data_IF_302049606562
#
_entry.id   IF_302049606562
#
_cell.length_a   1.000
_cell.length_b   1.000
_cell.length_c   1.000
_cell.angle_alpha   90.00
_cell.angle_beta   90.00
_cell.angle_gamma   90.00
#
_symmetry.space_group_name_H-M   'P 1'
#
loop_
_entity.id
_entity.type
_entity.pdbx_description
1 polymer ?
#
# COMPACT_ATOMS: atom_id res chain seq x y z
N UNK A 1 23.97 -28.73 13.17
CA UNK A 1 23.24 -28.82 11.92
C UNK A 1 22.14 -27.63 12.29
N UNK A 2 21.81 -26.68 12.12
CA UNK A 2 20.71 -25.58 12.28
C UNK A 2 18.89 -26.91 12.46
N UNK A 3 18.45 -26.24 12.83
CA UNK A 3 17.05 -27.22 12.80
C UNK A 3 16.00 -27.02 11.53
N UNK A 4 16.43 -26.85 11.18
CA UNK A 4 15.68 -26.72 9.54
C UNK A 4 14.64 -25.28 9.46
N UNK A 5 15.04 -24.14 10.84
CA UNK A 5 14.31 -23.46 10.55
C UNK A 5 14.71 -21.86 9.76
N UNK A 6 13.71 -21.27 9.25
CA UNK A 6 13.87 -20.54 8.51
C UNK A 6 13.32 -19.20 9.06
N UNK A 7 13.84 -18.15 8.87
CA UNK A 7 13.02 -16.74 9.21
C UNK A 7 13.00 -15.84 7.93
N UNK A 8 12.32 -14.82 7.77
CA UNK A 8 11.95 -13.86 6.90
C UNK A 8 11.78 -13.16 7.42
N UNK A 9 12.58 -11.60 7.29
CA UNK A 9 12.59 -10.39 8.59
C UNK A 9 12.08 -9.36 7.83
N UNK A 10 11.14 -8.64 7.71
CA UNK A 10 10.64 -7.72 6.68
C UNK A 10 10.54 -6.18 7.98
N UNK A 11 11.17 -5.11 7.36
CA UNK A 11 11.53 -4.65 8.52
C UNK A 11 10.74 -3.00 7.69
N UNK A 12 9.16 -2.39 8.45
CA UNK A 12 8.22 -1.43 7.83
C UNK A 12 8.47 -0.11 8.56
N UNK A 13 8.29 0.73 8.05
CA UNK A 13 8.27 2.01 8.69
C UNK A 13 6.74 2.95 8.55
N UNK A 14 5.81 2.35 8.19
CA UNK A 14 4.54 3.16 8.04
C UNK A 14 3.91 2.90 9.17
N UNK A 15 3.23 4.15 9.18
CA UNK A 15 2.46 4.76 10.12
C UNK A 15 1.14 3.79 10.40
N UNK A 16 1.12 2.61 9.81
CA UNK A 16 -0.43 1.36 9.92
C UNK A 16 0.08 0.52 10.61
N UNK A 17 -0.86 -0.42 11.46
CA UNK A 17 -0.58 -1.40 12.30
C UNK A 17 -1.73 -2.18 11.32
N UNK A 18 -1.36 -3.30 10.41
CA UNK A 18 -2.23 -4.02 9.57
C UNK A 18 -2.50 -5.54 10.32
N UNK A 19 -3.74 -5.33 10.32
CA UNK A 19 -4.80 -6.57 11.10
C UNK A 19 -4.66 -7.89 10.66
N UNK A 20 -3.60 -9.16 11.48
CA UNK A 20 -3.06 -10.25 11.43
C UNK A 20 -3.86 -11.40 10.03
N UNK A 21 -5.20 -11.05 10.38
CA UNK A 21 -5.56 -11.63 8.15
C UNK A 21 -5.22 -11.29 6.82
N UNK A 22 -4.95 -9.63 7.52
CA UNK A 22 -4.60 -9.05 5.52
C UNK A 22 -2.60 -9.61 5.81
N UNK A 23 -2.15 -9.85 7.01
CA UNK A 23 -0.55 -10.63 6.93
C UNK A 23 -0.91 -11.93 6.46
N UNK A 24 -1.59 -12.73 6.98
CA UNK A 24 -1.82 -14.20 6.66
C UNK A 24 -1.93 -13.86 5.37
N UNK A 25 -2.54 -13.40 4.68
CA UNK A 25 -3.13 -13.29 3.28
C UNK A 25 -2.12 -12.74 2.29
N UNK A 26 -0.88 -11.86 2.45
CA UNK A 26 -0.05 -11.09 2.31
C UNK A 26 0.99 -11.86 0.93
N UNK A 27 1.07 -11.88 0.29
CA UNK A 27 2.12 -12.07 -0.69
C UNK A 27 3.25 -12.10 -0.75
N UNK A 28 3.97 -10.97 -0.14
CA UNK A 28 5.33 -10.64 -0.44
C UNK A 28 5.82 -11.46 0.39
N UNK A 29 6.10 -11.45 1.54
CA UNK A 29 6.68 -12.84 2.21
C UNK A 29 7.01 -14.16 1.59
N UNK A 30 5.35 -14.65 1.38
CA UNK A 30 5.22 -15.59 0.89
C UNK A 30 5.88 -16.13 -0.34
N UNK A 31 6.25 -15.13 -1.48
CA UNK A 31 7.15 -15.33 -2.53
C UNK A 31 8.45 -15.26 -2.45
N UNK A 32 8.60 -14.66 -0.93
CA UNK A 32 10.18 -14.86 -0.77
C UNK A 32 10.48 -16.43 -0.31
N UNK A 33 9.48 -17.07 0.74
CA UNK A 33 9.23 -18.23 1.18
C UNK A 33 9.43 -19.32 0.42
N UNK A 34 8.87 -19.47 -1.31
CA UNK A 34 8.90 -20.25 -2.67
C UNK A 34 10.37 -20.17 -2.80
N UNK A 35 10.99 -19.02 -3.27
CA UNK A 35 12.46 -18.67 -3.56
C UNK A 35 13.35 -19.62 -2.48
N UNK A 36 13.11 -19.36 -1.29
CA UNK A 36 13.88 -20.31 -0.16
C UNK A 36 13.84 -21.79 -0.38
N UNK A 37 12.83 -22.29 -0.21
CA UNK A 37 12.41 -23.87 -0.04
C UNK A 37 12.99 -24.36 -1.27
N UNK A 38 13.01 -23.76 -2.94
CA UNK A 38 13.63 -23.97 -3.93
C UNK A 38 15.23 -23.86 -3.85
N UNK A 39 15.81 -23.41 -3.11
CA UNK A 39 17.28 -23.27 -2.79
C UNK A 39 17.92 -23.58 -1.85
N UNK A 40 16.84 -23.85 -0.90
CA UNK A 40 17.60 -24.74 0.54
C UNK A 40 16.59 -26.05 0.47
N UNK A 41 17.29 -27.19 0.51
CA UNK A 41 16.22 -28.54 0.53
C UNK A 41 16.29 -28.12 2.16
N UNK A 42 16.66 -28.02 2.84
CA UNK A 42 16.61 -27.84 4.58
C UNK A 42 15.39 -27.14 5.62
N UNK A 43 15.35 -25.91 4.59
CA UNK A 43 13.72 -25.30 4.89
C UNK A 43 12.30 -25.82 4.73
N UNK A 44 12.39 -26.24 5.68
CA UNK A 44 10.95 -27.16 6.13
C UNK A 44 9.98 -26.14 7.12
N UNK A 45 10.54 -25.40 8.01
CA UNK A 45 9.68 -24.15 8.76
C UNK A 45 10.46 -23.08 7.88
N UNK A 46 9.46 -22.51 7.36
CA UNK A 46 9.46 -20.76 7.22
C UNK A 46 8.55 -20.09 8.05
N UNK A 47 9.20 -19.44 8.57
CA UNK A 47 8.25 -18.28 9.66
C UNK A 47 8.46 -16.66 8.81
N UNK A 48 7.39 -15.60 8.35
CA UNK A 48 7.16 -14.72 7.97
C UNK A 48 7.06 -13.75 8.98
N UNK A 49 8.18 -13.01 9.40
CA UNK A 49 8.08 -11.86 10.30
C UNK A 49 8.10 -9.94 9.38
N UNK A 50 7.02 -9.64 10.21
CA UNK A 50 6.91 -8.06 9.54
C UNK A 50 7.27 -7.43 11.19
N UNK A 51 8.12 -6.60 10.84
CA UNK A 51 8.81 -5.49 11.85
C UNK A 51 7.86 -3.99 11.98
N UNK A 52 6.99 -3.66 12.26
CA UNK A 52 6.07 -2.18 12.36
C UNK A 52 7.13 -0.96 13.45
N UNK A 53 8.27 -0.97 13.16
CA UNK A 53 9.23 -0.13 13.62
C UNK A 53 8.82 1.26 14.80
N UNK A 54 7.76 2.05 13.65
CA UNK A 54 6.81 3.04 14.69
C UNK A 54 6.20 2.40 15.54
N UNK A 55 5.51 0.88 16.01
CA UNK A 55 4.94 1.04 17.14
C UNK A 55 5.43 -0.10 17.67
N UNK A 56 6.67 -0.21 17.59
CA UNK A 56 7.59 -1.78 18.29
C UNK A 56 6.95 -2.61 17.98
N UNK A 57 6.52 -3.27 16.95
CA UNK A 57 5.41 -4.36 17.19
C UNK A 57 5.73 -5.59 15.87
N UNK A 58 6.13 -6.64 16.48
CA UNK A 58 6.13 -7.90 15.26
C UNK A 58 4.68 -8.50 15.23
N UNK A 59 4.26 -8.97 13.73
CA UNK A 59 3.63 -10.02 13.87
C UNK A 59 4.40 -10.63 12.73
N UNK A 60 3.68 -12.20 13.01
CA UNK A 60 4.11 -13.54 12.22
C UNK A 60 3.13 -13.73 11.75
N UNK A 61 3.58 -14.64 10.60
CA UNK A 61 2.64 -15.76 9.92
C UNK A 61 3.16 -16.44 9.61
N UNK A 62 2.40 -17.50 8.71
CA UNK A 62 3.18 -18.84 8.33
C UNK A 62 2.42 -19.37 7.07
N UNK A 63 2.50 -20.19 6.38
CA UNK A 63 2.24 -20.67 4.94
C UNK A 63 2.21 -22.08 5.23
N UNK A 64 0.85 -22.77 4.63
CA UNK A 64 0.84 -24.65 4.01
C UNK A 64 1.69 -24.33 2.93
N UNK A 65 1.83 -25.68 2.45
CA UNK A 65 1.86 -26.03 0.97
C UNK A 65 1.17 -25.63 0.09
N UNK A 66 0.05 -26.21 0.27
CA UNK A 66 -1.25 -25.40 -0.38
C UNK A 66 -1.70 -23.98 -0.82
N UNK A 67 -1.30 -23.30 0.11
CA UNK A 67 -1.47 -22.01 0.26
C UNK A 67 -0.44 -21.46 -0.85
N UNK A 68 1.20 -21.97 -0.80
CA UNK A 68 2.22 -21.72 -1.51
C UNK A 68 2.03 -21.98 -2.54
N UNK A 69 1.11 -22.75 -3.62
CA UNK A 69 1.10 -23.52 -4.37
C UNK A 69 0.25 -22.71 -5.08
N UNK A 70 -1.18 -22.65 -4.79
CA UNK A 70 -2.05 -21.45 -4.86
C UNK A 70 -1.89 -19.97 -5.67
N UNK A 71 -0.90 -19.93 -5.02
CA UNK A 71 -0.13 -18.53 -4.71
C UNK A 71 0.90 -18.52 -5.65
N UNK A 72 1.52 -19.49 -5.72
CA UNK A 72 2.36 -19.83 -6.90
C UNK A 72 1.69 -19.72 -8.37
N UNK A 73 0.80 -20.93 -8.27
CA UNK A 73 -0.57 -20.36 -9.86
C UNK A 73 -1.56 -19.30 -9.82
N UNK A 74 -1.28 -18.30 -9.09
CA UNK A 74 -1.84 -16.98 -9.43
C UNK A 74 -1.02 -16.10 -9.89
N UNK A 75 0.08 -15.98 -8.63
CA UNK A 75 1.32 -15.16 -9.61
C UNK A 75 1.49 -15.55 -11.04
N UNK A 76 1.77 -16.48 -11.67
CA UNK A 76 2.19 -17.13 -13.04
C UNK A 76 0.99 -16.79 -13.67
N UNK A 77 -0.15 -16.92 -13.42
CA UNK A 77 -1.56 -16.24 -14.19
C UNK A 77 -1.78 -14.84 -14.12
N UNK A 78 -1.09 -14.24 -13.22
CA UNK A 78 -1.01 -12.39 -13.32
C UNK A 78 -0.03 -12.14 -14.38
N UNK A 79 1.36 -12.91 -14.47
CA UNK A 79 2.70 -13.13 -15.30
C UNK A 79 2.16 -13.14 -16.50
N UNK A 80 1.30 -14.08 -16.60
CA UNK A 80 0.86 -14.55 -18.81
C UNK A 80 -0.15 -13.18 -18.90
N UNK A 81 -0.71 -13.13 -18.07
CA UNK A 81 -1.74 -11.65 -18.23
C UNK A 81 -0.86 -10.63 -18.98
N UNK A 82 -0.02 -10.15 -17.83
CA UNK A 82 1.00 -9.18 -18.07
C UNK A 82 1.55 -9.05 -19.69
N UNK A 83 2.24 -10.25 -19.78
CA UNK A 83 3.09 -10.25 -20.85
C UNK A 83 2.52 -10.46 -22.14
N UNK A 84 1.20 -10.55 -22.20
CA UNK A 84 -0.12 -10.52 -23.08
C UNK A 84 -0.70 -9.13 -23.59
N UNK A 85 -0.73 -8.48 -22.09
CA UNK A 85 -1.08 -7.19 -22.30
C UNK A 85 -0.37 -6.22 -23.23
N UNK A 86 -0.73 -5.91 -24.54
CA UNK A 86 -0.28 -4.27 -25.46
C UNK A 86 -0.95 -3.22 -25.15
N UNK A 87 -1.72 -3.20 -24.07
CA UNK A 87 -2.45 -2.19 -24.35
C UNK A 87 -2.63 -1.12 -22.96
N UNK A 88 -2.27 -2.24 -21.94
CA UNK A 88 -2.37 -1.54 -20.30
C UNK A 88 -3.17 -0.70 -19.84
N UNK A 89 -4.33 -0.91 -19.77
CA UNK A 89 -5.86 -0.22 -20.09
C UNK A 89 -5.26 -0.11 -18.12
N UNK A 90 -5.09 1.89 -17.81
CA UNK A 90 -5.74 2.32 -16.66
C UNK A 90 -6.96 1.83 -16.07
N UNK A 91 -6.40 1.74 -14.73
CA UNK A 91 -7.61 1.48 -13.88
C UNK A 91 -7.20 2.58 -12.70
N UNK A 92 -8.50 3.40 -12.63
CA UNK A 92 -8.57 4.48 -11.80
C UNK A 92 -9.01 3.84 -10.07
N UNK A 93 -7.71 4.63 -9.22
CA UNK A 93 -8.07 4.19 -7.85
C UNK A 93 -7.48 5.22 -6.74
N UNK A 94 -7.64 5.24 -5.47
CA UNK A 94 -7.32 6.30 -4.45
C UNK A 94 -5.67 6.02 -4.97
N UNK A 95 -4.82 5.61 -5.70
CA UNK A 95 -3.48 5.57 -5.59
C UNK A 95 -3.06 6.53 -7.10
N UNK A 96 -3.90 6.86 -7.94
CA UNK A 96 -4.04 8.09 -8.72
C UNK A 96 -3.17 9.09 -8.66
N UNK A 97 -3.77 9.72 -6.93
CA UNK A 97 -3.04 11.04 -6.74
C UNK A 97 -1.20 10.85 -6.48
N UNK A 98 -0.93 9.84 -6.43
CA UNK A 98 0.24 9.18 -5.55
C UNK A 98 1.21 8.65 -6.86
N UNK A 99 0.24 9.17 -8.21
CA UNK A 99 0.95 7.93 -9.31
C UNK A 99 1.89 8.88 -10.02
N UNK A 100 3.23 8.34 -9.90
CA UNK A 100 3.97 9.52 -10.90
C UNK A 100 4.20 9.46 -12.24
N UNK A 101 3.39 8.44 -12.74
CA UNK A 101 3.38 8.66 -14.18
C UNK A 101 2.06 9.29 -14.76
N UNK A 102 1.12 10.00 -13.76
CA UNK A 102 -0.24 10.82 -13.87
C UNK A 102 -0.22 11.76 -14.84
N UNK A 103 1.01 11.98 -15.91
CA UNK A 103 0.95 13.00 -17.14
C UNK A 103 0.72 12.43 -18.20
N UNK A 104 1.29 10.73 -18.30
CA UNK A 104 1.17 9.83 -19.33
C UNK A 104 -0.11 9.12 -19.14
N UNK A 105 -1.13 8.98 -18.02
CA UNK A 105 -1.86 8.68 -18.04
C UNK A 105 -3.34 8.71 -18.91
N UNK A 106 -3.72 7.94 -19.40
CA UNK A 106 -4.46 8.29 -20.73
C UNK A 106 -6.19 8.79 -19.97
N UNK A 107 -6.57 8.30 -18.83
CA UNK A 107 -7.74 8.19 -18.34
C UNK A 107 -7.72 9.17 -17.10
N UNK A 108 -6.34 10.21 -17.10
CA UNK A 108 -6.23 11.76 -16.55
C UNK A 108 -5.91 12.63 -17.67
N UNK A 109 -5.62 12.02 -19.12
CA UNK A 109 -5.72 13.58 -20.41
C UNK A 109 -6.63 14.44 -20.04
N UNK A 110 -7.95 14.49 -19.88
CA UNK A 110 -9.03 15.53 -19.83
C UNK A 110 -8.54 16.59 -18.79
N UNK A 111 -7.97 15.87 -17.44
CA UNK A 111 -8.02 16.74 -16.14
C UNK A 111 -6.82 17.31 -16.40
N UNK A 112 -5.77 16.49 -16.78
CA UNK A 112 -4.49 17.66 -17.22
C UNK A 112 -4.55 18.31 -18.05
N UNK A 113 -5.25 18.34 -19.26
CA UNK A 113 -5.48 19.70 -20.62
C UNK A 113 -6.36 20.52 -19.82
N UNK A 114 -7.14 20.25 -19.19
CA UNK A 114 -8.14 21.35 -18.18
C UNK A 114 -6.96 22.28 -17.35
N UNK A 115 -6.10 21.69 -16.93
CA UNK A 115 -5.44 22.59 -15.91
C UNK A 115 -4.89 23.41 -16.61
N UNK A 116 -4.90 23.56 -18.24
CA UNK A 116 -3.82 24.36 -18.98
C UNK A 116 -4.46 25.61 -19.31
N UNK A 117 -5.64 25.14 -19.16
CA UNK A 117 -6.88 26.29 -19.91
C UNK A 117 -6.92 27.36 -19.37
N UNK A 118 -7.35 28.75 -19.88
CA UNK A 118 -7.77 29.71 -19.65
C UNK A 118 -8.58 29.77 -18.42
N UNK A 119 -8.54 30.86 -17.34
CA UNK A 119 -9.83 30.91 -16.77
C UNK A 119 -11.15 31.05 -17.42
N UNK A 120 -12.07 30.67 -17.16
CA UNK A 120 -13.45 30.16 -17.83
C UNK A 120 -14.36 31.59 -17.38
N UNK A 121 -14.54 32.16 -18.48
CA UNK A 121 -15.63 33.26 -18.75
C UNK A 121 -16.96 33.52 -17.31
N UNK A 122 -17.19 32.13 -16.96
CA UNK A 122 -18.06 31.74 -15.21
C UNK A 122 -16.94 31.84 -14.17
N UNK A 123 -15.58 32.30 -14.06
CA UNK A 123 -15.20 32.17 -12.47
C UNK A 123 -15.33 33.38 -11.87
N UNK A 124 -16.04 34.33 -12.28
CA UNK A 124 -16.46 35.42 -11.71
C UNK A 124 -18.09 35.00 -11.39
N UNK A 125 -18.66 33.95 -11.64
CA UNK A 125 -20.18 33.89 -10.81
C UNK A 125 -20.36 32.86 -9.71
N UNK A 126 -21.20 33.31 -8.64
CA UNK A 126 -21.41 33.16 -7.71
C UNK A 126 -21.23 31.98 -7.21
N UNK A 127 -21.86 30.74 -8.62
CA UNK A 127 -21.97 29.24 -8.33
C UNK A 127 -20.92 29.07 -7.80
N UNK A 128 -19.71 29.29 -9.11
CA UNK A 128 -18.30 29.06 -9.55
C UNK A 128 -17.67 29.16 -8.00
N UNK A 129 -17.33 30.60 -7.75
CA UNK A 129 -16.90 30.93 -6.27
C UNK A 129 -17.65 29.64 -5.01
N UNK A 130 -18.75 29.89 -4.75
CA UNK A 130 -19.43 28.77 -4.14
C UNK A 130 -18.43 27.24 -4.16
N UNK A 131 -18.54 26.83 -5.25
CA UNK A 131 -18.27 25.50 -5.56
C UNK A 131 -16.56 25.35 -5.58
N UNK A 132 -15.61 26.17 -5.61
CA UNK A 132 -14.46 26.37 -5.47
C UNK A 132 -14.04 26.51 -3.83
N UNK A 133 -14.82 27.47 -3.10
CA UNK A 133 -14.67 27.26 -1.51
C UNK A 133 -15.04 26.31 -1.03
N UNK A 134 -16.43 25.35 -1.37
CA UNK A 134 -16.56 24.09 -1.03
C UNK A 134 -14.98 22.94 -1.31
N UNK A 135 -14.72 23.08 -2.32
CA UNK A 135 -13.59 22.09 -2.68
C UNK A 135 -12.36 22.32 -2.06
N UNK A 136 -11.96 23.88 -1.33
CA UNK A 136 -10.92 23.91 -0.61
C UNK A 136 -11.02 23.93 0.91
N UNK A 137 -12.56 24.08 1.15
CA UNK A 137 -12.46 23.74 2.59
C UNK A 137 -12.79 22.05 2.85
N UNK A 138 -13.02 21.28 1.62
CA UNK A 138 -12.99 19.63 1.55
C UNK A 138 -11.39 19.37 1.73
N UNK A 139 -10.32 20.18 1.02
CA UNK A 139 -9.40 19.60 0.78
C UNK A 139 -8.37 19.61 2.37
N UNK A 140 -8.81 21.16 3.00
CA UNK A 140 -8.62 21.53 4.34
C UNK A 140 -9.24 20.47 5.56
N UNK A 141 -10.44 20.18 5.29
CA UNK A 141 -10.64 18.82 6.17
C UNK A 141 -10.01 17.62 5.90
N UNK A 142 -9.53 17.33 4.99
CA UNK A 142 -8.47 16.06 5.16
C UNK A 142 -7.19 16.25 5.71
N UNK A 143 -6.41 17.37 4.75
CA UNK A 143 -5.06 17.32 5.30
C UNK A 143 -5.34 17.70 7.43
N UNK A 144 -6.29 18.36 8.01
CA UNK A 144 -6.17 18.49 9.04
C UNK A 144 -6.64 16.78 9.76
N UNK A 145 -7.16 15.99 8.82
CA UNK A 145 -7.65 14.50 9.50
C UNK A 145 -6.51 13.45 9.74
N UNK A 146 -5.58 13.68 8.58
CA UNK A 146 -4.10 13.69 8.14
C UNK A 146 -3.03 14.09 9.34
N UNK A 147 -3.35 15.38 9.76
CA UNK A 147 -2.65 15.94 10.94
C UNK A 147 -3.10 15.45 12.20
N UNK A 148 -4.65 15.30 12.49
CA UNK A 148 -5.06 14.63 13.69
C UNK A 148 -4.56 13.17 13.61
N UNK A 149 -4.50 12.34 12.59
CA UNK A 149 -4.10 10.60 12.71
C UNK A 149 -2.39 10.88 13.14
N UNK A 150 -1.84 11.92 12.46
CA UNK A 150 -0.03 11.98 13.19
C UNK A 150 0.03 12.25 14.72
N UNK A 151 -0.60 13.36 15.41
CA UNK A 151 -0.39 13.75 16.56
C UNK A 151 -1.37 12.28 17.56
N UNK A 152 -1.66 11.63 16.93
CA UNK A 152 -2.81 11.04 17.73
C UNK A 152 -1.98 9.69 17.41
N UNK A 153 -0.81 9.36 17.43
CA UNK A 153 0.21 8.49 16.78
C UNK A 153 0.95 9.03 17.70
N UNK A 154 1.44 10.39 18.29
CA UNK A 154 2.79 10.91 18.81
C UNK A 154 1.69 10.73 20.28
N UNK A 155 0.93 11.19 20.48
CA UNK A 155 0.54 11.01 21.72
C UNK A 155 -0.02 9.50 22.56
N UNK A 156 0.38 8.66 21.57
CA UNK A 156 -0.15 7.27 21.96
C UNK A 156 1.32 6.26 22.26
N UNK A 157 2.83 7.09 21.60
CA UNK A 157 3.39 6.92 21.65
C UNK A 157 4.19 7.46 23.14
N UNK A 158 3.54 8.62 23.74
CA UNK A 158 3.90 9.10 24.81
C UNK A 158 3.19 8.23 26.12
N UNK A 159 2.15 7.95 25.88
CA UNK A 159 1.56 6.88 26.89
C UNK A 159 2.33 5.88 27.47
N UNK A 160 2.44 5.06 25.91
CA UNK A 160 3.13 3.90 26.62
C UNK A 160 4.65 4.11 27.13
N UNK A 161 5.49 5.19 26.41
CA UNK A 161 6.77 5.51 27.83
C UNK A 161 6.13 5.89 29.00
N UNK A 162 5.19 6.53 29.12
CA UNK A 162 4.65 6.90 30.37
C UNK A 162 3.63 5.72 31.43
N UNK A 163 3.83 4.66 30.56
CA UNK A 163 3.52 3.57 31.36
C UNK A 163 4.75 2.37 31.95
N UNK A 164 5.64 2.43 31.55
CA UNK A 164 7.07 2.03 31.76
C UNK A 164 7.40 2.62 33.11
#
# INVERSE_FOLDING_TARGET
MGKGIYEIHDYKTSGALPPQERIDKDRQLALYQIGIREKFRDAEDVRLIWHYLLFDKEITSTRTDAQLEDLKREVISLIKTVERDTIFTPVESNLCDWCEYIEYCPAKRHEIKVQDLPPNKYLQDDGVALVNRYASIKTRIKELRDEEKKLQMELDLLKDAAAE
#
